data_IF_283806877145
#
_entry.id   IF_283806877145
#
_cell.length_a   1.000
_cell.length_b   1.000
_cell.length_c   1.000
_cell.angle_alpha   90.00
_cell.angle_beta   90.00
_cell.angle_gamma   90.00
#
_symmetry.space_group_name_H-M   'P 1'
#
loop_
_entity.id
_entity.type
_entity.pdbx_description
1 polymer ?
#
# COMPACT_ATOMS: atom_id res chain seq x y z
N UNK A 1 4.03 4.61 -25.83
CA UNK A 1 5.05 4.93 -25.20
C UNK A 1 5.78 3.82 -24.30
N UNK A 2 6.90 3.59 -24.21
CA UNK A 2 7.49 3.50 -23.39
C UNK A 2 7.95 3.77 -22.42
N UNK A 3 7.41 3.46 -21.39
CA UNK A 3 7.86 4.37 -19.91
C UNK A 3 8.82 2.92 -19.63
N UNK A 4 10.38 3.82 -19.20
CA UNK A 4 11.41 3.01 -18.87
C UNK A 4 11.43 1.77 -18.66
N UNK A 5 12.27 1.07 -19.60
CA UNK A 5 12.94 -0.74 -19.15
C UNK A 5 13.78 -0.82 -18.82
N UNK A 6 14.17 -1.16 -17.49
CA UNK A 6 15.35 -1.28 -16.69
C UNK A 6 16.09 -2.61 -16.96
N UNK A 7 17.52 -2.55 -17.67
CA UNK A 7 18.31 -3.07 -17.49
C UNK A 7 18.46 -4.16 -16.08
N UNK A 8 18.18 -5.43 -16.07
CA UNK A 8 18.33 -6.01 -14.73
C UNK A 8 19.81 -6.03 -14.89
N UNK A 9 21.17 -5.45 -13.66
CA UNK A 9 22.04 -5.96 -13.29
C UNK A 9 21.66 -6.93 -12.05
N UNK A 10 21.59 -7.97 -11.91
CA UNK A 10 21.97 -9.19 -10.61
C UNK A 10 23.13 -9.43 -10.43
N UNK A 11 23.42 -8.94 -9.51
CA UNK A 11 24.67 -8.75 -8.95
C UNK A 11 24.38 -9.90 -7.61
N UNK A 12 24.97 -11.16 -7.41
CA UNK A 12 24.47 -11.91 -6.26
C UNK A 12 25.44 -12.12 -5.02
N UNK A 13 25.71 -11.20 -4.41
CA UNK A 13 26.63 -10.13 -3.13
C UNK A 13 26.32 -9.03 -2.69
N UNK A 14 25.67 -9.47 -1.76
CA UNK A 14 25.60 -8.28 -0.54
C UNK A 14 24.88 -7.20 -0.66
N UNK A 15 23.79 -6.74 -0.29
CA UNK A 15 22.57 -5.79 -0.68
C UNK A 15 23.38 -5.15 -1.91
N UNK A 16 21.74 -5.10 -2.48
CA UNK A 16 21.71 -4.00 -3.68
C UNK A 16 21.79 -2.43 -3.34
N UNK A 17 23.02 -2.44 -4.35
CA UNK A 17 22.78 -0.70 -3.93
C UNK A 17 21.19 -0.12 -4.49
N UNK A 18 20.74 1.37 -4.05
CA UNK A 18 19.74 1.92 -4.09
C UNK A 18 20.67 2.70 -5.62
N UNK A 19 20.07 1.88 -6.87
CA UNK A 19 20.90 1.53 -8.18
C UNK A 19 20.59 3.55 -8.94
N UNK A 20 20.09 4.38 -8.14
CA UNK A 20 19.63 5.29 -9.16
C UNK A 20 19.27 6.64 -7.98
N UNK A 21 20.15 6.38 -6.99
CA UNK A 21 20.26 7.61 -5.99
C UNK A 21 18.99 8.09 -5.16
N UNK A 22 17.78 7.43 -5.13
CA UNK A 22 16.01 8.16 -5.12
C UNK A 22 15.47 6.80 -4.58
N UNK A 23 15.04 6.59 -3.63
CA UNK A 23 14.12 5.41 -3.01
C UNK A 23 12.69 5.27 -4.22
N UNK A 24 12.14 4.26 -4.66
CA UNK A 24 11.28 4.17 -5.80
C UNK A 24 10.02 4.00 -5.00
N UNK A 25 8.82 4.45 -4.68
CA UNK A 25 7.58 4.28 -3.85
C UNK A 25 6.40 4.36 -5.08
N UNK A 26 5.72 2.86 -5.56
CA UNK A 26 5.08 2.63 -5.80
C UNK A 26 3.46 2.92 -5.12
N UNK A 27 2.42 3.37 -5.55
CA UNK A 27 1.24 4.04 -4.63
C UNK A 27 -0.16 3.64 -5.79
N UNK A 28 -0.69 2.60 -5.37
CA UNK A 28 -2.14 2.06 -5.65
C UNK A 28 -3.10 2.86 -5.27
N UNK A 29 -3.59 3.73 -5.98
CA UNK A 29 -5.01 4.15 -5.54
C UNK A 29 -6.14 3.26 -6.15
N UNK A 30 -7.25 3.00 -5.53
CA UNK A 30 -8.14 2.58 -6.09
C UNK A 30 -9.20 3.76 -6.47
N UNK A 31 -9.93 3.54 -7.63
CA UNK A 31 -10.95 4.54 -7.81
C UNK A 31 -11.79 3.63 -9.42
N UNK A 32 -12.62 4.64 -9.73
CA UNK A 32 -13.27 3.99 -10.94
C UNK A 32 -14.33 3.50 -10.36
N UNK A 33 -14.52 2.58 -10.06
CA UNK A 33 -15.59 1.81 -9.69
C UNK A 33 -16.37 2.21 -7.99
N UNK A 34 -15.09 2.10 -7.42
CA UNK A 34 -14.71 2.43 -6.17
C UNK A 34 -15.10 4.38 -5.69
N UNK A 35 -15.95 4.45 -5.06
CA UNK A 35 -16.34 6.02 -5.01
C UNK A 35 -16.25 6.41 -3.39
N UNK A 36 -16.35 7.58 -2.91
CA UNK A 36 -16.36 7.87 -1.65
C UNK A 36 -17.68 7.67 -0.83
N UNK A 37 -19.11 7.28 -1.94
CA UNK A 37 -20.09 6.97 -1.53
C UNK A 37 -20.46 5.67 -2.22
N UNK A 38 -21.62 5.12 -1.65
CA UNK A 38 -22.27 3.84 -2.51
C UNK A 38 -21.70 2.61 -2.11
N UNK A 39 -21.90 1.35 -2.58
CA UNK A 39 -22.06 0.04 -2.56
C UNK A 39 -20.61 -0.29 -1.98
N UNK A 40 -19.44 0.16 -2.84
CA UNK A 40 -18.22 0.19 -2.77
C UNK A 40 -17.55 0.78 -2.05
N UNK A 41 -17.79 2.05 -1.38
CA UNK A 41 -17.48 2.85 -0.99
C UNK A 41 -16.40 2.48 0.87
N UNK A 42 -16.82 1.09 0.85
CA UNK A 42 -16.04 0.71 2.27
C UNK A 42 -14.65 0.58 1.65
N UNK A 43 -14.80 0.55 0.36
CA UNK A 43 -13.11 -0.10 0.19
C UNK A 43 -12.40 1.40 -0.40
N UNK A 44 -12.95 2.35 -0.22
CA UNK A 44 -12.81 3.71 -0.61
C UNK A 44 -11.61 4.00 0.79
N UNK A 45 -10.50 4.71 -0.09
CA UNK A 45 -9.50 5.59 0.68
C UNK A 45 -9.09 6.45 0.22
N UNK A 46 -9.34 7.73 1.03
CA UNK A 46 -9.50 9.49 0.64
C UNK A 46 -7.38 9.66 0.57
N UNK A 47 -7.71 10.29 -0.45
CA UNK A 47 -5.87 10.89 -0.83
C UNK A 47 -5.32 11.35 0.81
N UNK A 48 -5.97 11.92 1.60
CA UNK A 48 -5.41 12.07 2.42
C UNK A 48 -4.66 11.14 3.41
N UNK A 49 -5.22 9.68 3.09
CA UNK A 49 -5.00 8.42 3.58
C UNK A 49 -3.26 8.15 3.10
N UNK A 50 -2.99 8.08 1.57
CA UNK A 50 -1.81 7.81 0.84
C UNK A 50 -0.94 9.37 0.94
N UNK A 51 -1.33 10.31 1.06
CA UNK A 51 -0.75 11.55 1.37
C UNK A 51 0.04 11.38 2.94
N UNK A 52 -0.84 10.91 3.72
CA UNK A 52 -0.17 10.93 5.19
C UNK A 52 0.97 9.84 5.18
N UNK A 53 0.53 8.84 4.79
CA UNK A 53 1.59 7.87 4.10
C UNK A 53 3.16 8.08 3.96
N UNK A 54 3.05 8.38 2.62
CA UNK A 54 4.25 9.45 1.83
C UNK A 54 4.93 10.75 2.84
N UNK A 55 4.21 11.67 3.54
CA UNK A 55 4.50 12.72 4.67
C UNK A 55 5.34 11.66 5.50
N UNK A 56 4.70 10.49 6.16
CA UNK A 56 5.83 9.10 7.04
C UNK A 56 7.20 8.94 6.34
N UNK A 57 7.12 8.47 5.17
CA UNK A 57 8.00 7.77 4.63
C UNK A 57 9.27 9.21 4.51
N UNK A 58 9.10 10.35 4.04
CA UNK A 58 9.65 11.32 3.45
C UNK A 58 10.48 11.63 5.09
N UNK A 59 9.48 12.34 5.85
CA UNK A 59 9.84 12.58 7.19
C UNK A 59 11.01 11.86 8.16
N UNK A 60 10.68 10.79 8.14
CA UNK A 60 12.15 9.79 8.54
C UNK A 60 13.10 9.58 7.23
N UNK A 61 12.79 9.28 6.26
CA UNK A 61 13.93 9.08 5.37
C UNK A 61 14.40 10.75 5.50
N UNK A 62 14.44 11.93 5.59
CA UNK A 62 14.77 13.11 6.28
C UNK A 62 15.57 12.69 7.39
N UNK A 63 15.19 12.35 8.37
CA UNK A 63 15.39 12.14 9.87
C UNK A 63 16.98 11.19 9.78
N UNK A 64 16.69 10.29 9.01
CA UNK A 64 17.70 9.09 8.83
C UNK A 64 18.74 8.90 7.43
N UNK A 65 18.71 10.02 7.11
CA UNK A 65 19.30 9.97 5.72
C UNK A 65 19.29 8.98 4.74
N UNK A 66 17.93 8.67 4.10
CA UNK A 66 17.23 7.60 3.09
C UNK A 66 18.10 8.99 1.68
N UNK A 67 18.16 8.14 0.74
CA UNK A 67 18.29 8.91 -0.97
C UNK A 67 17.01 10.18 -0.88
N UNK A 68 17.02 11.18 -0.71
CA UNK A 68 15.72 12.21 -0.82
C UNK A 68 16.26 13.00 -2.62
N UNK A 69 15.63 13.71 -3.28
CA UNK A 69 13.93 13.11 -3.02
C UNK A 69 13.51 11.50 -3.27
N UNK A 70 12.44 11.25 -2.87
CA UNK A 70 11.84 9.97 -2.96
C UNK A 70 10.75 10.08 -4.33
N UNK A 71 11.33 9.14 -5.40
CA UNK A 71 10.25 8.95 -6.70
C UNK A 71 9.25 8.27 -6.53
N UNK A 72 8.13 9.03 -6.79
CA UNK A 72 6.78 8.09 -6.57
C UNK A 72 6.06 8.52 -7.09
N UNK A 73 5.40 7.47 -7.48
CA UNK A 73 4.49 6.95 -8.50
C UNK A 73 3.02 6.38 -8.48
N UNK A 74 1.77 7.19 -8.49
CA UNK A 74 0.58 6.97 -8.19
C UNK A 74 -0.07 6.09 -9.44
N UNK A 75 -0.66 4.76 -9.33
CA UNK A 75 -1.27 4.18 -10.41
C UNK A 75 -3.15 4.35 -10.02
N UNK A 76 -3.58 4.51 -11.17
CA UNK A 76 -5.27 4.69 -10.93
C UNK A 76 -5.81 4.39 -11.96
N UNK A 77 -7.18 4.29 -12.26
CA UNK A 77 -7.95 4.47 -13.08
C UNK A 77 -8.62 6.35 -12.83
N UNK A 78 -8.80 6.49 -14.25
CA UNK A 78 -9.03 8.16 -14.71
C UNK A 78 -10.72 8.51 -14.02
N UNK A 79 -11.25 7.82 -13.95
CA UNK A 79 -12.53 7.86 -12.90
C UNK A 79 -12.37 7.91 -12.17
N UNK A 80 -12.67 9.23 -11.18
CA UNK A 80 -12.61 9.32 -9.95
C UNK A 80 -13.44 10.46 -8.96
N UNK A 81 -13.99 10.27 -8.38
CA UNK A 81 -14.68 11.51 -7.28
C UNK A 81 -13.50 12.68 -6.55
N UNK A 82 -12.25 12.33 -6.78
CA UNK A 82 -10.94 13.10 -6.06
C UNK A 82 -10.29 13.77 -7.00
N UNK A 83 -9.69 15.03 -6.46
CA UNK A 83 -9.07 15.66 -7.12
C UNK A 83 -7.47 14.83 -7.12
N UNK A 84 -6.67 15.03 -8.17
CA UNK A 84 -5.30 14.33 -8.28
C UNK A 84 -3.95 15.64 -7.74
N UNK A 85 -4.82 16.89 -8.00
CA UNK A 85 -3.96 17.59 -7.31
C UNK A 85 -3.01 17.49 -6.51
N UNK A 86 -3.65 17.43 -5.37
CA UNK A 86 -2.50 16.94 -3.89
C UNK A 86 -1.85 16.07 -4.08
N UNK A 87 -1.77 15.27 -5.11
CA UNK A 87 -0.72 14.04 -5.33
C UNK A 87 0.65 15.61 -6.07
N UNK A 88 0.43 15.79 -7.16
CA UNK A 88 0.91 16.82 -8.02
C UNK A 88 1.73 17.52 -7.85
N UNK A 89 1.09 18.76 -7.12
CA UNK A 89 1.76 19.41 -5.80
C UNK A 89 2.93 19.32 -4.82
N UNK A 90 2.51 17.60 -4.99
CA UNK A 90 4.08 17.58 -3.83
C UNK A 90 5.01 16.42 -4.72
N UNK A 91 5.11 17.06 -6.14
CA UNK A 91 5.92 16.11 -6.66
C UNK A 91 5.38 14.68 -7.29
N UNK A 92 4.60 14.18 -7.27
CA UNK A 92 4.13 12.66 -7.62
C UNK A 92 3.73 12.62 -8.30
N UNK A 93 4.29 12.03 -9.34
CA UNK A 93 3.68 11.58 -10.83
C UNK A 93 2.53 10.36 -10.99
N UNK A 94 1.71 10.89 -11.19
CA UNK A 94 0.13 10.25 -11.55
C UNK A 94 0.30 9.84 -13.06
N UNK A 95 -0.35 8.15 -12.94
CA UNK A 95 -0.41 7.60 -13.75
C UNK A 95 -1.86 6.85 -13.97
N UNK A 96 -2.32 7.59 -14.86
CA UNK A 96 -4.12 6.97 -15.17
C UNK A 96 -4.44 6.57 -15.99
N UNK A 97 -5.08 4.95 -15.90
CA UNK A 97 -5.04 4.41 -17.26
C UNK A 97 -4.05 3.72 -17.52
N UNK A 98 -3.32 3.03 -17.46
CA UNK A 98 -2.20 2.53 -17.90
C UNK A 98 -2.50 1.18 -17.77
N UNK A 99 -1.84 0.55 -18.73
CA UNK A 99 -2.50 -0.95 -18.91
C UNK A 99 -1.60 -2.13 -17.73
N UNK A 100 -2.38 -2.70 -17.98
CA UNK A 100 -2.22 -4.39 -16.68
C UNK A 100 -0.94 -4.17 -16.58
N UNK A 101 -0.35 -4.52 -17.61
CA UNK A 101 0.77 -5.38 -17.55
C UNK A 101 2.21 -4.37 -16.97
N UNK A 102 1.90 -2.89 -17.63
CA UNK A 102 2.78 -1.77 -17.73
C UNK A 102 2.72 -1.92 -16.03
N UNK A 103 1.20 -1.55 -15.44
CA UNK A 103 1.17 -0.56 -14.13
C UNK A 103 1.79 -2.11 -13.16
N UNK A 104 1.37 -3.12 -13.60
CA UNK A 104 1.82 -4.48 -12.50
C UNK A 104 3.44 -4.99 -12.59
N UNK A 105 4.11 -4.06 -13.38
CA UNK A 105 5.85 -4.42 -12.86
C UNK A 105 6.03 -3.47 -12.73
N UNK A 106 5.57 -2.26 -12.76
CA UNK A 106 5.66 -1.20 -11.94
C UNK A 106 6.10 -1.29 -10.42
N UNK A 107 4.50 -2.08 -10.17
CA UNK A 107 4.01 -2.38 -8.57
C UNK A 107 4.80 -3.45 -8.22
N UNK A 108 5.48 -4.01 -8.66
CA UNK A 108 6.37 -5.22 -8.77
C UNK A 108 7.36 -4.92 -7.80
N UNK A 109 8.14 -3.83 -9.12
CA UNK A 109 9.28 -3.66 -9.02
C UNK A 109 9.86 -3.10 -8.04
N UNK A 110 8.97 -1.79 -7.48
CA UNK A 110 9.10 -0.57 -6.44
C UNK A 110 9.62 -0.96 -5.18
N UNK A 111 10.97 -0.31 -4.93
CA UNK A 111 11.58 -0.37 -3.31
C UNK A 111 10.54 -0.53 -2.27
N UNK A 112 9.20 0.56 -2.43
CA UNK A 112 8.34 0.24 -1.59
C UNK A 112 6.82 0.75 -2.19
N UNK A 113 5.96 -0.56 -2.09
CA UNK A 113 4.38 -1.12 -2.41
C UNK A 113 3.35 -0.50 -1.43
N UNK A 114 2.70 0.92 -1.95
CA UNK A 114 1.62 0.66 -0.83
C UNK A 114 0.31 0.55 -1.64
N UNK A 115 -0.12 0.07 -1.15
CA UNK A 115 -1.67 -1.20 -1.91
C UNK A 115 -3.21 -0.30 -1.22
N UNK A 116 -4.07 -0.33 -2.08
CA UNK A 116 -5.53 -0.39 -1.46
C UNK A 116 -6.02 -1.17 -1.16
N UNK A 117 -7.29 -1.27 -0.74
CA UNK A 117 -8.06 -2.05 -0.53
C UNK A 117 -8.72 -2.81 -1.39
N UNK A 118 -7.88 -3.73 -2.38
CA UNK A 118 -7.96 -4.24 -4.05
C UNK A 118 -7.04 -5.33 -4.36
N UNK A 119 -7.58 -6.48 -4.73
CA UNK A 119 -6.97 -7.43 -5.32
C UNK A 119 -5.93 -7.19 -6.47
N UNK A 120 -6.38 -5.97 -7.29
CA UNK A 120 -5.31 -5.32 -8.13
C UNK A 120 -3.96 -5.28 -7.93
N UNK A 121 -3.55 -4.18 -6.35
CA UNK A 121 -2.33 -4.51 -5.84
C UNK A 121 -1.96 -5.30 -5.06
N UNK A 122 -2.98 -6.05 -4.18
CA UNK A 122 -2.60 -7.30 -3.56
C UNK A 122 -1.98 -8.44 -4.54
N UNK A 123 -2.37 -8.57 -6.20
CA UNK A 123 -1.76 -9.97 -6.60
C UNK A 123 -0.10 -9.33 -6.97
N UNK A 124 0.24 -8.46 -7.77
CA UNK A 124 1.28 -7.68 -8.06
C UNK A 124 2.49 -7.73 -6.42
N UNK A 125 1.80 -6.86 -5.60
CA UNK A 125 2.67 -7.21 -4.07
C UNK A 125 3.01 -8.93 -3.75
N UNK A 126 2.37 -10.02 -3.83
CA UNK A 126 2.58 -11.06 -3.73
C UNK A 126 4.35 -11.78 -4.61
N UNK A 127 4.25 -10.67 -5.87
CA UNK A 127 5.34 -10.92 -6.34
C UNK A 127 6.75 -10.11 -6.35
N UNK A 128 6.43 -9.61 -5.92
CA UNK A 128 7.29 -8.42 -5.31
C UNK A 128 8.88 -9.33 -4.47
N UNK A 129 9.58 -8.84 -4.96
CA UNK A 129 10.78 -9.04 -4.67
C UNK A 129 11.23 -9.17 -3.06
N UNK A 130 11.53 -10.12 -2.34
CA UNK A 130 11.99 -10.29 -0.77
C UNK A 130 12.60 -9.07 -0.51
N UNK A 131 13.23 -8.40 -1.04
CA UNK A 131 13.56 -6.96 -1.20
C UNK A 131 12.60 -5.87 -1.38
N UNK A 132 11.55 -5.79 -1.91
CA UNK A 132 11.02 -4.58 -1.43
C UNK A 132 9.38 -4.64 -0.67
N UNK A 133 9.40 -3.64 0.04
CA UNK A 133 8.47 -3.40 1.42
C UNK A 133 7.39 -3.19 1.04
N UNK A 134 6.08 -3.74 1.43
CA UNK A 134 4.64 -3.67 0.98
C UNK A 134 4.25 -3.20 1.97
N UNK A 135 3.44 -2.00 1.85
CA UNK A 135 2.78 -1.63 3.46
C UNK A 135 1.10 -2.25 2.27
N UNK A 136 0.23 -2.79 3.24
CA UNK A 136 -0.53 -3.56 3.17
C UNK A 136 -2.10 -2.69 3.76
N UNK A 137 -2.92 -2.24 3.13
CA UNK A 137 -4.23 -1.87 3.63
C UNK A 137 -5.04 -2.98 4.05
N UNK A 138 -5.23 -3.38 5.35
CA UNK A 138 -6.19 -4.86 5.70
C UNK A 138 -7.79 -4.38 5.12
N UNK A 139 -7.66 -5.72 3.97
CA UNK A 139 -9.13 -6.04 3.77
C UNK A 139 -9.87 -7.23 3.61
N UNK A 140 -10.22 -8.22 3.32
CA UNK A 140 -10.64 -9.19 2.99
C UNK A 140 -9.77 -10.19 2.93
N UNK A 141 -8.43 -9.97 1.97
CA UNK A 141 -7.10 -10.82 1.79
C UNK A 141 -6.27 -10.29 3.05
N UNK A 142 -5.79 -11.61 3.24
CA UNK A 142 -4.81 -12.01 4.38
C UNK A 142 -2.96 -11.03 3.91
N UNK A 143 -2.26 -10.35 4.27
CA UNK A 143 -1.15 -10.08 4.38
C UNK A 143 -0.02 -10.96 4.38
N UNK A 144 0.73 -11.11 3.87
CA UNK A 144 2.13 -12.15 4.03
C UNK A 144 2.98 -11.59 5.13
N UNK A 145 3.24 -12.41 5.79
CA UNK A 145 4.27 -12.69 6.97
C UNK A 145 5.12 -11.14 6.89
N UNK A 146 5.37 -11.11 6.12
CA UNK A 146 6.72 -9.98 6.19
C UNK A 146 6.05 -8.53 4.85
N UNK A 147 5.08 -8.49 5.80
CA UNK A 147 3.86 -7.64 5.09
C UNK A 147 4.03 -6.23 6.16
N UNK A 148 3.94 -4.72 6.13
CA UNK A 148 3.46 -3.99 6.84
C UNK A 148 2.63 -3.62 6.62
N UNK A 149 1.84 -3.96 7.85
CA UNK A 149 0.29 -4.01 7.68
C UNK A 149 -0.26 -2.76 8.44
N UNK A 150 -1.01 -1.55 7.81
CA UNK A 150 -1.88 0.04 7.78
C UNK A 150 -2.94 -0.75 8.08
N UNK A 151 -4.11 0.07 9.41
CA UNK A 151 -5.09 0.18 9.15
C UNK A 151 -5.45 1.34 8.73
N UNK A 152 -7.23 1.42 7.92
CA UNK A 152 -7.56 2.56 7.55
C UNK A 152 -7.87 3.50 9.10
N UNK A 153 -7.62 4.68 9.32
CA UNK A 153 -7.63 5.52 9.74
C UNK A 153 -8.72 5.58 10.35
N UNK A 154 -10.24 5.44 9.70
CA UNK A 154 -11.52 5.22 10.02
C UNK A 154 -11.90 3.63 10.42
N UNK A 155 -11.13 2.92 10.28
CA UNK A 155 -11.27 1.69 11.39
C UNK A 155 -11.49 1.72 12.64
N UNK A 156 -10.41 2.45 13.11
CA UNK A 156 -10.55 3.06 14.83
C UNK A 156 -12.24 2.95 15.19
N UNK A 157 -12.97 3.21 14.99
CA UNK A 157 -14.33 3.51 15.45
C UNK A 157 -15.28 2.38 15.37
N UNK A 158 -14.96 1.15 14.92
CA UNK A 158 -16.09 -0.07 14.32
C UNK A 158 -15.93 -0.82 15.84
N UNK A 159 -13.99 -1.24 15.54
CA UNK A 159 -14.09 -2.32 16.67
C UNK A 159 -13.97 -1.98 18.30
N UNK A 160 -14.40 -0.65 18.33
CA UNK A 160 -15.24 -0.37 19.65
C UNK A 160 -16.76 -0.92 19.97
N UNK A 161 -17.56 -1.01 18.79
CA UNK A 161 -18.84 -1.69 18.47
C UNK A 161 -19.25 -3.20 18.53
N UNK A 162 -18.24 -3.77 17.84
CA UNK A 162 -18.22 -5.15 17.78
C UNK A 162 -18.32 -5.93 19.16
N UNK A 163 -18.28 -5.55 20.41
CA UNK A 163 -17.90 -5.81 21.99
C UNK A 163 -19.26 -6.16 22.27
N UNK A 164 -20.65 -5.85 21.19
CA UNK A 164 -22.11 -6.02 22.40
C UNK A 164 -22.53 -6.97 21.33
N UNK A 165 -22.83 -8.44 21.36
CA UNK A 165 -23.38 -9.43 21.13
C UNK A 165 -24.87 -9.58 21.64
N UNK A 166 -25.80 -9.05 21.03
CA UNK A 166 -27.48 -9.37 20.84
C UNK A 166 -27.74 -10.73 20.79
N UNK A 167 -28.62 -11.94 21.84
CA UNK A 167 -28.36 -13.41 21.63
C UNK A 167 -29.04 -13.65 20.14
N UNK A 168 -29.01 -14.94 20.22
CA UNK A 168 -29.05 -15.80 18.89
C UNK A 168 -30.38 -15.46 18.61
N UNK A 169 -30.80 -15.63 16.94
CA UNK A 169 -31.78 -16.12 16.76
C UNK A 169 -32.05 -16.88 15.26
N UNK A 170 -31.83 -18.35 14.63
CA UNK A 170 -31.83 -18.96 13.95
C UNK A 170 -32.41 -19.18 12.38
N UNK A 171 -31.26 -18.73 11.46
CA UNK A 171 -32.06 -18.99 10.31
C UNK A 171 -30.75 -19.01 9.23
N UNK A 172 -30.81 -20.52 8.51
CA UNK A 172 -29.93 -21.10 7.94
C UNK A 172 -29.34 -20.40 7.21
N UNK A 173 -27.63 -20.19 7.33
CA UNK A 173 -26.55 -19.02 6.46
C UNK A 173 -25.52 -19.89 6.42
N UNK A 174 -24.72 -20.40 5.55
CA UNK A 174 -23.51 -21.10 5.26
C UNK A 174 -22.51 -20.26 6.48
N UNK A 175 -21.90 -21.00 7.37
CA UNK A 175 -21.10 -20.63 7.99
C UNK A 175 -19.89 -20.42 7.11
N UNK A 176 -19.95 -19.44 7.33
CA UNK A 176 -18.02 -19.18 6.30
C UNK A 176 -17.02 -19.29 7.92
N UNK A 177 -16.11 -20.04 7.66
CA UNK A 177 -15.34 -20.70 9.20
C UNK A 177 -14.91 -19.31 9.50
N UNK A 178 -14.59 -18.64 10.90
CA UNK A 178 -14.18 -17.64 11.11
C UNK A 178 -12.58 -18.02 11.12
N UNK A 179 -12.10 -17.10 10.03
CA UNK A 179 -10.46 -16.76 10.25
C UNK A 179 -9.76 -17.06 11.10
N UNK A 180 -8.84 -18.31 11.22
CA UNK A 180 -8.09 -18.48 12.43
C UNK A 180 -7.12 -17.14 12.60
N UNK A 181 -7.23 -16.44 13.77
CA UNK A 181 -6.42 -15.87 14.56
C UNK A 181 -5.02 -16.57 14.36
N UNK A 182 -3.72 -15.96 13.48
CA UNK A 182 -2.74 -16.33 13.90
C UNK A 182 -2.11 -14.61 13.95
N UNK A 183 -0.97 -14.97 14.43
CA UNK A 183 0.12 -13.88 15.25
C UNK A 183 0.03 -12.45 14.83
N UNK A 184 0.13 -11.13 16.07
CA UNK A 184 -0.50 -10.29 15.67
C UNK A 184 0.49 -9.47 15.10
N UNK A 185 -0.26 -9.01 13.36
CA UNK A 185 0.06 -7.84 12.64
C UNK A 185 0.62 -6.75 13.30
N UNK A 186 1.64 -6.27 13.66
CA UNK A 186 2.50 -5.15 14.01
C UNK A 186 1.18 -3.87 13.75
N UNK A 187 0.70 -3.79 14.85
CA UNK A 187 -0.50 -2.68 13.84
C UNK A 187 0.27 -1.29 14.67
N UNK A 188 0.46 -0.12 13.14
CA UNK A 188 1.41 0.67 12.85
C UNK A 188 0.71 1.67 12.49
N UNK A 189 0.56 2.85 13.34
CA UNK A 189 -0.13 4.01 13.06
C UNK A 189 0.97 4.71 12.20
N UNK A 190 0.79 6.05 11.44
CA UNK A 190 1.53 6.30 10.40
C UNK A 190 2.70 6.60 10.62
N UNK A 191 2.88 7.12 12.31
CA UNK A 191 4.54 7.26 12.96
C UNK A 191 5.77 5.84 12.69
N UNK A 192 4.73 5.09 12.86
CA UNK A 192 5.49 3.74 13.05
C UNK A 192 5.86 2.51 11.75
N UNK A 193 5.24 3.42 10.95
CA UNK A 193 5.22 3.31 9.68
C UNK A 193 6.48 2.86 8.92
N UNK A 194 7.11 4.17 9.09
CA UNK A 194 8.69 4.75 8.70
C UNK A 194 9.87 4.12 9.33
N UNK A 195 9.59 3.78 10.42
CA UNK A 195 10.48 3.48 11.42
C UNK A 195 10.47 1.86 10.93
N UNK A 196 9.45 1.35 10.83
CA UNK A 196 9.54 -0.48 10.17
C UNK A 196 10.09 -0.37 8.49
N UNK A 197 9.59 0.30 7.94
CA UNK A 197 10.71 0.44 6.65
C UNK A 197 12.08 0.75 6.81
N UNK A 198 11.99 1.61 7.61
CA UNK A 198 13.68 2.13 7.56
C UNK A 198 14.72 0.57 8.22
N UNK A 199 13.99 0.12 9.19
CA UNK A 199 14.95 -1.10 10.27
C UNK A 199 14.44 -2.11 8.88
N UNK A 200 13.85 -1.98 7.96
CA UNK A 200 13.94 -3.40 6.84
C UNK A 200 15.04 -2.61 5.71
N UNK A 201 14.86 -1.83 5.22
CA UNK A 201 15.73 -0.99 4.29
C UNK A 201 17.37 -1.24 4.80
N UNK A 202 17.16 -1.10 5.96
CA UNK A 202 19.18 -0.94 7.08
C UNK A 202 19.46 -2.47 6.82
N UNK A 203 18.51 -3.46 6.67
CA UNK A 203 18.92 -4.76 7.01
C UNK A 203 19.10 -5.54 5.63
N UNK A 204 18.82 -5.27 4.93
CA UNK A 204 18.90 -5.43 3.24
C UNK A 204 20.62 -5.24 2.95
#
# INVERSE_FOLDING_TARGET
LKWFRRPRKRDLQGSPPLEHGSLVVAVHVRRGDVKSTGPLSFRYLPNEYFLALLDSLRDEGSHRGWPLPLDVHVFSEPESDASWDEFLSRGVSVHLGGSLCDVWEHLMEADVLITSKSSFSWVPAFYSPPSSIVVFTRFWHLPLRDWVVVDDVASMQEDAMSTRLPPSSSTGLVRIPPVPRQAPAVLVNTTHLAAIVFDRLGRM
#
